data_IF_293478833863
#
_entry.id   IF_293478833863
#
_cell.length_a   1.000
_cell.length_b   1.000
_cell.length_c   1.000
_cell.angle_alpha   90.00
_cell.angle_beta   90.00
_cell.angle_gamma   90.00
#
_symmetry.space_group_name_H-M   'P 1'
#
loop_
_entity.id
_entity.type
_entity.pdbx_description
1 polymer ?
#
# COMPACT_ATOMS: atom_id res chain seq x y z
N UNK A 1 8.70 -12.12 15.95
CA UNK A 1 9.12 -10.71 16.35
C UNK A 1 8.61 -9.52 15.59
N UNK A 2 7.62 -8.56 16.20
CA UNK A 2 6.39 -8.08 15.98
C UNK A 2 7.04 -6.74 15.38
N UNK A 3 7.27 -6.57 14.06
CA UNK A 3 7.98 -5.16 13.37
C UNK A 3 6.51 -4.89 13.54
N UNK A 4 5.93 -3.78 14.38
CA UNK A 4 5.50 -2.97 13.96
C UNK A 4 5.66 -1.95 13.26
N UNK A 5 5.76 -1.21 12.12
CA UNK A 5 5.55 -0.73 10.87
C UNK A 5 4.86 0.58 11.09
N UNK A 6 6.10 1.71 12.14
CA UNK A 6 4.97 2.93 12.63
C UNK A 6 4.77 3.83 11.57
N UNK A 7 3.69 3.59 11.14
CA UNK A 7 3.45 4.66 10.47
C UNK A 7 3.72 6.24 11.24
N UNK A 8 4.21 6.79 9.85
CA UNK A 8 4.61 8.42 10.22
C UNK A 8 3.78 9.83 9.39
N UNK A 9 3.03 10.32 10.01
CA UNK A 9 2.67 11.88 9.34
C UNK A 9 3.86 12.52 8.74
N UNK A 10 3.34 13.50 7.66
CA UNK A 10 4.33 14.31 7.45
C UNK A 10 4.81 15.18 8.46
N UNK A 11 4.22 15.49 9.27
CA UNK A 11 4.75 16.09 10.70
C UNK A 11 5.84 15.71 11.39
N UNK A 12 5.65 13.91 11.87
CA UNK A 12 6.37 13.44 12.51
C UNK A 12 7.68 12.93 11.88
N UNK A 13 7.17 12.68 10.14
CA UNK A 13 8.75 12.21 9.20
C UNK A 13 9.88 13.53 9.04
N UNK A 14 8.99 15.00 8.99
CA UNK A 14 9.85 15.95 9.02
C UNK A 14 10.37 16.21 10.70
N UNK A 15 10.12 15.58 11.83
CA UNK A 15 10.38 15.98 12.89
C UNK A 15 11.40 14.94 13.30
N UNK A 16 11.31 13.73 12.86
CA UNK A 16 12.47 12.93 12.84
C UNK A 16 13.84 13.10 11.64
N UNK A 17 13.19 13.50 10.52
CA UNK A 17 14.44 14.14 9.77
C UNK A 17 15.13 15.36 9.84
N UNK A 18 14.48 16.24 11.14
CA UNK A 18 14.94 17.33 11.57
C UNK A 18 14.63 18.43 10.34
N UNK A 19 13.80 18.43 9.70
CA UNK A 19 13.57 19.14 8.15
C UNK A 19 12.13 20.12 8.98
N UNK A 20 12.08 21.08 8.41
CA UNK A 20 10.78 22.32 8.42
C UNK A 20 9.81 21.36 8.01
N UNK A 21 8.46 20.82 8.22
CA UNK A 21 7.37 20.41 7.37
C UNK A 21 7.19 20.95 5.85
N UNK A 22 7.11 22.06 5.80
CA UNK A 22 6.74 22.91 4.44
C UNK A 22 7.76 23.08 3.40
N UNK A 23 9.42 22.50 4.25
CA UNK A 23 10.56 22.08 3.04
C UNK A 23 10.54 20.77 2.87
N UNK A 24 10.00 20.18 3.52
CA UNK A 24 9.92 18.61 3.31
C UNK A 24 8.96 18.63 1.98
N UNK A 25 7.36 19.24 2.02
CA UNK A 25 6.66 19.37 1.44
C UNK A 25 6.89 20.18 -0.33
N UNK A 26 8.09 20.97 0.02
CA UNK A 26 8.52 21.26 -1.39
C UNK A 26 9.17 20.30 -2.30
N UNK A 27 9.97 19.59 -1.06
CA UNK A 27 10.90 18.27 -1.71
C UNK A 27 9.77 16.83 -2.71
N UNK A 28 8.78 17.31 -2.28
CA UNK A 28 7.74 16.14 -2.80
C UNK A 28 7.12 17.28 -3.61
N UNK A 29 6.41 17.80 -3.93
CA UNK A 29 5.73 18.58 -5.46
C UNK A 29 7.24 18.80 -6.20
N UNK A 30 8.40 19.20 -5.73
CA UNK A 30 9.64 19.49 -6.91
C UNK A 30 9.77 17.98 -7.16
N UNK A 31 9.60 16.45 -7.00
CA UNK A 31 9.60 15.17 -7.19
C UNK A 31 10.61 14.99 -6.89
N UNK A 32 11.50 14.83 -5.80
CA UNK A 32 12.29 14.94 -5.34
C UNK A 32 12.55 13.55 -4.29
N UNK A 33 11.22 13.69 -3.78
CA UNK A 33 10.52 12.66 -2.81
C UNK A 33 9.29 12.25 -3.08
N UNK A 34 9.08 10.53 -3.57
CA UNK A 34 8.29 9.82 -3.97
C UNK A 34 7.16 10.11 -3.05
N UNK A 35 5.84 10.06 -2.58
CA UNK A 35 4.67 10.42 -1.55
C UNK A 35 4.01 8.98 -1.91
N UNK A 36 3.97 7.30 -1.46
CA UNK A 36 3.22 6.72 -1.78
C UNK A 36 2.09 6.82 -0.33
N UNK A 37 0.66 6.74 -0.86
CA UNK A 37 -0.42 7.04 0.11
C UNK A 37 -0.69 5.96 -0.42
N UNK A 38 -0.67 5.00 1.15
CA UNK A 38 -1.89 3.82 1.63
C UNK A 38 -2.65 4.10 2.74
N UNK A 39 -3.74 3.26 3.04
CA UNK A 39 -4.80 3.28 3.81
C UNK A 39 -4.41 3.82 4.78
N UNK A 40 -2.89 3.33 5.48
CA UNK A 40 -2.44 3.92 6.76
C UNK A 40 -1.72 4.74 6.61
N UNK A 41 -1.25 5.77 5.99
CA UNK A 41 -0.56 7.04 6.04
C UNK A 41 0.77 7.58 4.54
N UNK A 42 1.22 8.39 4.78
CA UNK A 42 2.40 8.78 3.63
C UNK A 42 4.10 8.57 3.66
N UNK A 43 4.57 6.96 2.99
CA UNK A 43 5.52 6.79 2.96
C UNK A 43 6.30 7.76 2.07
N UNK A 44 7.60 8.03 2.30
CA UNK A 44 8.74 8.98 1.71
C UNK A 44 9.89 8.57 0.95
N UNK A 45 10.07 8.12 -0.48
CA UNK A 45 10.88 7.38 -1.10
C UNK A 45 11.75 8.49 -1.49
N UNK A 46 13.44 8.66 -1.27
CA UNK A 46 14.57 9.59 -1.88
C UNK A 46 15.17 8.49 -3.12
N UNK A 47 14.23 8.98 -4.18
CA UNK A 47 14.75 8.38 -5.61
C UNK A 47 15.53 9.27 -6.13
N UNK A 48 16.37 10.34 -5.89
CA UNK A 48 17.02 11.09 -6.81
C UNK A 48 18.09 11.07 -6.76
N UNK A 49 18.91 10.62 -5.84
CA UNK A 49 20.73 10.75 -4.99
C UNK A 49 21.84 10.00 -6.03
N UNK A 50 21.06 9.09 -6.57
CA UNK A 50 22.15 8.17 -7.49
C UNK A 50 22.94 8.99 -8.95
N UNK A 51 21.36 9.26 -9.60
CA UNK A 51 21.64 10.20 -10.93
C UNK A 51 22.53 11.30 -10.44
N UNK A 52 21.78 11.82 -9.01
CA UNK A 52 22.39 13.16 -8.76
C UNK A 52 23.68 13.40 -8.63
N UNK A 53 24.35 12.48 -7.38
CA UNK A 53 25.56 12.28 -7.59
C UNK A 53 26.44 12.11 -8.69
N UNK A 54 26.02 11.51 -9.40
CA UNK A 54 27.06 11.61 -10.55
C UNK A 54 27.20 12.63 -11.32
N UNK A 55 25.84 13.25 -11.56
CA UNK A 55 26.22 14.81 -12.03
C UNK A 55 26.59 15.47 -11.42
N UNK A 56 26.66 15.58 -9.75
CA UNK A 56 27.04 16.64 -8.98
C UNK A 56 28.55 16.47 -8.50
N UNK A 57 29.46 15.14 -9.01
CA UNK A 57 30.88 14.64 -9.33
C UNK A 57 31.12 15.06 -10.46
N UNK A 58 30.64 15.20 -11.80
CA UNK A 58 31.18 15.22 -13.10
C UNK A 58 31.02 16.85 -13.02
N UNK A 59 29.94 17.42 -12.49
CA UNK A 59 30.51 19.09 -12.21
C UNK A 59 31.26 19.80 -11.38
N UNK A 60 31.57 19.16 -9.93
CA UNK A 60 32.56 18.77 -9.02
C UNK A 60 33.79 19.14 -9.64
N UNK A 61 33.95 18.20 -10.46
CA UNK A 61 35.49 17.94 -11.34
C UNK A 61 35.46 19.38 -12.46
N UNK A 62 34.66 19.57 -13.24
CA UNK A 62 34.74 20.42 -13.68
C UNK A 62 35.08 21.92 -13.67
N UNK A 63 34.29 22.20 -11.82
CA UNK A 63 34.56 23.66 -11.76
C UNK A 63 35.78 23.57 -10.73
N UNK A 64 36.35 22.89 -9.99
CA UNK A 64 37.72 23.20 -9.40
C UNK A 64 38.76 22.37 -10.36
N UNK A 65 39.43 22.60 -10.82
CA UNK A 65 40.68 22.04 -11.80
C UNK A 65 42.11 22.03 -10.77
N UNK A 66 41.99 22.75 -9.92
CA UNK A 66 43.26 23.38 -9.22
C UNK A 66 43.27 22.89 -7.88
N UNK A 67 42.34 22.21 -7.15
CA UNK A 67 42.77 21.21 -5.71
C UNK A 67 43.05 19.98 -6.33
N UNK A 68 44.56 20.02 -5.96
CA UNK A 68 45.65 18.38 -6.36
C UNK A 68 44.78 17.28 -5.49
N UNK A 69 43.88 17.23 -5.59
CA UNK A 69 43.51 15.28 -5.60
C UNK A 69 42.44 15.35 -6.95
N UNK A 70 43.55 15.04 -7.76
CA UNK A 70 42.63 13.88 -8.75
C UNK A 70 42.26 12.48 -8.22
N UNK A 71 40.86 12.71 -7.98
CA UNK A 71 40.44 11.15 -7.61
C UNK A 71 40.80 10.19 -8.16
N UNK A 72 41.66 9.23 -7.18
CA UNK A 72 42.27 8.49 -7.72
C UNK A 72 41.59 7.16 -8.22
N UNK A 73 41.70 6.74 -10.02
CA UNK A 73 40.78 6.04 -10.60
C UNK A 73 40.61 4.47 -9.58
N UNK A 74 41.05 4.16 -8.32
CA UNK A 74 40.57 3.07 -7.54
C UNK A 74 39.20 3.68 -6.98
N UNK A 75 39.10 5.00 -6.71
CA UNK A 75 37.99 5.65 -5.82
C UNK A 75 36.69 6.01 -7.40
N UNK A 76 37.43 6.30 -8.01
CA UNK A 76 36.55 6.24 -9.60
C UNK A 76 35.87 4.56 -9.98
N UNK A 77 36.53 4.04 -9.53
CA UNK A 77 36.06 2.12 -9.80
C UNK A 77 35.27 1.92 -8.70
N UNK A 78 35.64 2.13 -7.31
CA UNK A 78 34.19 1.66 -6.65
C UNK A 78 33.21 3.04 -6.52
N UNK A 79 33.28 4.37 -6.77
CA UNK A 79 31.91 4.59 -7.57
C UNK A 79 31.42 4.51 -8.01
N UNK A 80 32.00 4.01 -9.34
CA UNK A 80 31.01 3.19 -10.37
C UNK A 80 30.12 1.83 -9.48
N UNK A 81 31.22 0.85 -9.17
CA UNK A 81 30.47 -0.48 -8.61
C UNK A 81 29.64 -0.07 -7.59
N UNK A 82 29.41 1.14 -6.67
CA UNK A 82 28.59 1.55 -5.72
C UNK A 82 26.98 2.18 -6.48
N UNK A 83 27.71 2.45 -7.88
CA UNK A 83 26.46 3.21 -8.57
C UNK A 83 25.72 1.90 -9.06
N UNK A 84 26.55 1.07 -10.08
CA UNK A 84 25.96 0.07 -10.57
C UNK A 84 24.85 -1.19 -9.40
N UNK A 85 25.89 -0.92 -8.05
CA UNK A 85 25.27 -1.77 -6.52
C UNK A 85 23.55 -1.06 -6.67
N UNK A 86 23.41 0.00 -6.32
CA UNK A 86 22.71 1.14 -6.16
C UNK A 86 21.57 0.71 -7.39
N UNK A 87 21.80 0.86 -8.75
CA UNK A 87 20.66 0.75 -9.57
C UNK A 87 20.31 -1.03 -9.24
N UNK A 88 21.35 -1.98 -9.22
CA UNK A 88 20.64 -3.10 -9.30
C UNK A 88 19.72 -3.17 -8.13
N UNK A 89 19.82 -2.85 -7.10
CA UNK A 89 18.62 -2.75 -6.02
C UNK A 89 17.38 -2.01 -6.20
N UNK A 90 17.61 -0.71 -7.35
CA UNK A 90 16.78 -0.27 -7.48
C UNK A 90 15.69 -1.06 -8.54
N UNK A 91 15.98 -1.61 -9.30
CA UNK A 91 15.30 -2.39 -9.92
C UNK A 91 14.97 -3.81 -9.33
N UNK A 92 15.56 -4.38 -8.56
CA UNK A 92 14.66 -5.46 -7.32
C UNK A 92 13.95 -4.81 -6.84
N UNK A 93 13.84 -3.44 -6.15
CA UNK A 93 12.93 -3.15 -5.36
C UNK A 93 11.34 -2.74 -6.64
N UNK A 94 11.74 -2.28 -7.80
CA UNK A 94 10.72 -2.09 -8.42
C UNK A 94 9.78 -3.52 -8.68
N UNK A 95 10.49 -4.78 -9.03
CA UNK A 95 9.92 -5.67 -9.18
C UNK A 95 9.13 -6.08 -8.18
N UNK A 96 9.44 -5.81 -6.82
CA UNK A 96 9.15 -5.97 -5.83
C UNK A 96 7.68 -5.62 -5.98
N UNK A 97 7.41 -4.09 -6.03
CA UNK A 97 6.57 -3.41 -6.03
C UNK A 97 5.37 -3.40 -6.91
N UNK A 98 5.78 -3.88 -8.33
CA UNK A 98 4.28 -4.28 -9.18
C UNK A 98 4.34 -6.13 -8.66
N UNK A 99 4.81 -6.64 -8.13
CA UNK A 99 4.59 -7.77 -7.56
C UNK A 99 3.43 -7.68 -6.35
N UNK A 100 3.84 -7.03 -5.65
CA UNK A 100 3.04 -6.53 -4.33
C UNK A 100 1.61 -5.46 -4.70
N UNK A 101 1.47 -4.66 -5.80
CA UNK A 101 0.14 -4.04 -6.38
C UNK A 101 -0.36 -5.06 -6.95
N UNK A 102 0.02 -5.98 -8.12
CA UNK A 102 -0.81 -7.41 -8.57
C UNK A 102 -1.72 -8.34 -7.08
N UNK A 103 -0.89 -8.49 -5.81
CA UNK A 103 -1.41 -8.89 -4.88
C UNK A 103 -2.46 -7.93 -4.02
N UNK A 104 -2.15 -6.85 -4.50
CA UNK A 104 -2.97 -5.95 -3.65
C UNK A 104 -4.48 -5.92 -4.64
N UNK A 105 -4.18 -5.85 -5.55
CA UNK A 105 -5.27 -6.14 -6.33
C UNK A 105 -5.90 -7.38 -6.58
N UNK A 106 -5.84 -8.60 -6.22
CA UNK A 106 -6.46 -10.04 -6.43
C UNK A 106 -7.04 -9.71 -4.58
N UNK A 107 -6.14 -9.58 -4.16
CA UNK A 107 -7.04 -9.18 -2.45
C UNK A 107 -8.53 -8.52 -2.72
N UNK A 108 -8.08 -6.83 -3.18
CA UNK A 108 -9.61 -5.99 -3.50
C UNK A 108 -10.59 -7.23 -4.33
N UNK A 109 -10.55 -8.08 -5.71
CA UNK A 109 -10.80 -8.78 -5.77
C UNK A 109 -11.50 -10.06 -5.08
N UNK A 110 -11.33 -10.30 -3.93
CA UNK A 110 -11.57 -11.06 -3.14
C UNK A 110 -12.41 -10.75 -2.23
N UNK A 111 -12.18 -9.95 -2.01
CA UNK A 111 -12.65 -9.05 -0.63
C UNK A 111 -14.00 -8.49 -1.51
N UNK A 112 -14.43 -8.03 -2.79
CA UNK A 112 -15.55 -7.40 -3.67
C UNK A 112 -16.11 -8.83 -3.48
N UNK A 113 -15.70 -9.86 -3.87
CA UNK A 113 -16.37 -10.87 -4.03
C UNK A 113 -17.08 -11.72 -2.69
N UNK A 114 -16.51 -11.66 -1.63
CA UNK A 114 -16.85 -11.94 -0.20
C UNK A 114 -17.99 -11.26 -0.16
N UNK A 115 -17.88 -9.65 -0.13
CA UNK A 115 -19.16 -8.97 0.23
C UNK A 115 -20.53 -9.57 -0.46
N UNK A 116 -19.99 -9.40 -1.87
CA UNK A 116 -21.22 -10.09 -2.47
C UNK A 116 -21.98 -11.76 -1.54
N UNK A 117 -21.16 -12.59 -1.77
CA UNK A 117 -21.79 -13.60 -1.10
C UNK A 117 -22.10 -13.50 0.64
N UNK A 118 -21.72 -12.11 1.53
CA UNK A 118 -22.17 -11.75 2.13
C UNK A 118 -23.87 -11.35 2.26
N UNK A 119 -24.11 -10.44 1.27
CA UNK A 119 -25.33 -10.04 0.97
C UNK A 119 -26.27 -10.74 0.23
N UNK A 120 -25.85 -12.10 -0.24
CA UNK A 120 -26.31 -12.78 -0.91
C UNK A 120 -27.06 -13.94 0.48
N UNK A 121 -25.78 -14.45 1.05
CA UNK A 121 -26.19 -14.82 2.46
C UNK A 121 -27.57 -14.36 3.56
N UNK A 122 -27.33 -12.65 3.78
CA UNK A 122 -28.17 -12.04 4.31
C UNK A 122 -29.57 -12.16 3.64
N UNK A 123 -30.01 -12.09 2.14
CA UNK A 123 -30.89 -12.13 1.76
C UNK A 123 -31.56 -13.33 1.88
N UNK A 124 -30.64 -14.41 1.56
CA UNK A 124 -31.31 -15.84 2.30
C UNK A 124 -31.73 -16.28 3.75
N UNK A 125 -31.34 -15.87 4.59
CA UNK A 125 -31.64 -15.88 5.70
C UNK A 125 -32.95 -14.78 6.36
N UNK A 126 -32.82 -13.70 5.76
CA UNK A 126 -34.36 -12.98 5.64
C UNK A 126 -35.39 -14.09 5.29
N UNK A 127 -35.27 -14.33 3.32
CA UNK A 127 -36.38 -15.59 3.05
C UNK A 127 -36.24 -16.67 3.57
N UNK A 128 -35.32 -17.21 4.69
CA UNK A 128 -35.71 -18.36 5.49
C UNK A 128 -36.66 -17.93 7.14
N UNK A 129 -36.37 -17.02 7.30
CA UNK A 129 -37.37 -16.10 8.50
C UNK A 129 -38.52 -16.00 7.58
N UNK A 130 -38.79 -15.46 7.12
CA UNK A 130 -40.57 -15.45 6.04
C UNK A 130 -41.37 -16.46 6.11
N UNK A 131 -40.14 -17.11 5.13
CA UNK A 131 -40.89 -18.91 5.03
C UNK A 131 -41.35 -19.63 6.20
N UNK A 132 -40.49 -19.50 7.14
CA UNK A 132 -40.90 -20.34 8.34
C UNK A 132 -42.16 -19.61 9.33
N UNK A 133 -42.19 -17.72 9.21
CA UNK A 133 -43.54 -17.23 9.96
C UNK A 133 -44.78 -17.61 8.60
N UNK A 134 -44.76 -17.91 7.42
CA UNK A 134 -46.12 -18.53 6.52
C UNK A 134 -45.83 -20.32 7.31
N UNK A 135 -45.02 -21.03 7.29
CA UNK A 135 -45.17 -22.32 7.64
C UNK A 135 -46.09 -22.76 8.86
N UNK A 136 -45.35 -21.43 9.86
CA UNK A 136 -46.25 -21.77 10.92
C UNK A 136 -47.84 -20.95 10.98
N UNK A 137 -48.26 -20.58 10.06
CA UNK A 137 -49.58 -19.64 10.15
C UNK A 137 -50.06 -20.57 9.20
N UNK A 138 -49.38 -21.61 8.10
CA UNK A 138 -50.26 -22.91 7.29
C UNK A 138 -50.31 -23.91 8.58
N UNK A 139 -49.62 -24.21 9.07
CA UNK A 139 -49.63 -25.54 10.52
C UNK A 139 -50.90 -24.82 11.54
N UNK A 140 -51.00 -23.66 11.86
CA UNK A 140 -52.12 -23.13 12.45
C UNK A 140 -53.59 -23.44 11.69
N UNK A 141 -53.41 -22.96 10.85
CA UNK A 141 -55.03 -23.21 9.56
C UNK A 141 -55.01 -24.88 9.84
N UNK A 142 -54.21 -25.21 9.70
CA UNK A 142 -54.19 -27.17 9.34
C UNK A 142 -54.64 -27.51 10.57
N UNK A 143 -54.19 -27.30 12.41
CA UNK A 143 -54.71 -27.38 13.43
C UNK A 143 -56.26 -26.90 13.13
N UNK A 144 -56.52 -25.92 12.87
CA UNK A 144 -57.88 -25.59 12.92
C UNK A 144 -59.04 -26.64 12.59
N UNK A 145 -58.53 -26.54 11.37
CA UNK A 145 -59.80 -27.29 9.73
C UNK A 145 -59.97 -28.89 10.91
N UNK A 146 -58.59 -29.63 11.41
CA UNK A 146 -58.35 -30.64 11.96
C UNK A 146 -59.47 -30.84 13.50
N UNK A 147 -58.60 -29.59 14.17
CA UNK A 147 -60.23 -29.85 15.56
C UNK A 147 -61.59 -29.67 14.69
N UNK A 148 -62.10 -28.64 13.93
CA UNK A 148 -63.72 -28.52 13.79
C UNK A 148 -63.84 -29.80 12.75
N UNK A 149 -63.16 -30.56 12.10
CA UNK A 149 -63.69 -32.04 11.52
C UNK A 149 -63.89 -32.98 12.55
N UNK A 150 -63.22 -32.82 14.00
CA UNK A 150 -62.88 -33.86 14.48
C UNK A 150 -64.37 -33.44 15.42
N UNK A 151 -65.05 -32.05 15.51
CA UNK A 151 -65.79 -31.83 16.52
C UNK A 151 -67.83 -32.23 15.93
N UNK A 152 -67.64 -32.32 14.61
CA UNK A 152 -68.56 -33.15 13.90
C UNK A 152 -68.94 -34.36 13.91
#
# INVERSE_FOLDING_TARGET
MESKERVLTLASAARRAGIDPEELRQLIDGGTLDVVETEGGKYFNRRKYSKRNIKDIQTIEATKPNIGSIIPDEIKGLLAQAANFIERQENELSIYREREEKHISLLKGAEKQISKALDQLSLLYENNINLNKENRKILKSLIKIQSDSQAK
#
